data_IF_858285698257
#
_entry.id   IF_858285698257
#
_cell.length_a   1.000
_cell.length_b   1.000
_cell.length_c   1.000
_cell.angle_alpha   90.00
_cell.angle_beta   90.00
_cell.angle_gamma   90.00
#
_symmetry.space_group_name_H-M   'P 1'
#
loop_
_entity.id
_entity.type
_entity.pdbx_description
1 polymer ?
#
# COMPACT_ATOMS: atom_id res chain seq x y z
N UNK A 1 -17.76 4.88 5.77
CA UNK A 1 -16.41 4.15 6.57
C UNK A 1 -16.87 3.24 7.33
N UNK A 2 -16.68 2.27 7.69
CA UNK A 2 -16.83 1.23 8.94
C UNK A 2 -15.26 1.56 10.04
N UNK A 3 -15.93 1.33 10.82
CA UNK A 3 -14.58 1.53 12.52
C UNK A 3 -14.01 1.05 12.24
N UNK A 4 -13.75 -0.46 11.55
CA UNK A 4 -12.48 -1.30 12.04
C UNK A 4 -11.69 -0.88 10.74
N UNK A 5 -12.16 -0.35 9.16
CA UNK A 5 -11.46 -0.26 8.36
C UNK A 5 -10.69 1.13 8.63
N UNK A 6 -11.19 1.80 9.41
CA UNK A 6 -10.26 3.15 10.13
C UNK A 6 -9.45 2.93 11.34
N UNK A 7 -9.48 1.95 11.89
CA UNK A 7 -8.80 1.11 12.57
C UNK A 7 -7.77 1.03 12.07
N UNK A 8 -8.05 -0.22 10.76
CA UNK A 8 -7.02 -0.74 9.83
C UNK A 8 -5.93 0.67 9.38
N UNK A 9 -6.66 1.74 8.88
CA UNK A 9 -5.80 2.40 7.95
C UNK A 9 -4.86 3.45 9.20
N UNK A 10 -4.91 3.53 10.46
CA UNK A 10 -4.42 4.14 11.44
C UNK A 10 -2.85 3.24 12.21
N UNK A 11 -3.59 1.90 11.94
CA UNK A 11 -2.36 0.89 12.46
C UNK A 11 -1.31 0.64 11.17
N UNK A 12 -2.26 1.23 10.02
CA UNK A 12 -1.20 0.75 8.37
C UNK A 12 -0.38 2.12 8.92
N UNK A 13 -0.89 3.40 9.43
CA UNK A 13 0.09 4.69 9.05
C UNK A 13 0.71 4.49 10.42
N UNK A 14 0.70 4.03 11.59
CA UNK A 14 1.84 3.79 12.79
C UNK A 14 2.79 2.65 12.08
N UNK A 15 2.25 1.61 11.19
CA UNK A 15 3.86 0.89 10.31
C UNK A 15 4.87 1.30 9.36
N UNK A 16 4.06 3.35 9.48
CA UNK A 16 4.75 3.52 8.42
C UNK A 16 4.38 3.85 6.70
N UNK A 17 3.03 3.56 6.91
CA UNK A 17 2.73 3.73 5.26
C UNK A 17 2.63 4.80 5.02
N UNK A 18 2.05 5.92 5.61
CA UNK A 18 2.30 7.15 4.71
C UNK A 18 3.86 7.71 4.23
N UNK A 19 5.36 7.70 4.76
CA UNK A 19 6.34 7.99 4.70
C UNK A 19 6.49 6.39 3.51
N UNK A 20 6.30 5.51 3.62
CA UNK A 20 6.30 4.62 2.22
C UNK A 20 5.51 4.97 0.90
N UNK A 21 4.29 5.52 0.90
CA UNK A 21 3.44 5.86 -0.37
C UNK A 21 4.35 7.14 -0.72
N UNK A 22 4.82 8.49 0.58
CA UNK A 22 5.48 9.82 -0.23
C UNK A 22 6.90 9.01 -0.96
N UNK A 23 7.55 8.25 -0.50
CA UNK A 23 8.82 7.94 -1.61
C UNK A 23 8.39 7.23 -2.22
N UNK A 24 7.26 5.57 -3.04
CA UNK A 24 6.85 5.98 -3.96
C UNK A 24 6.09 6.87 -4.88
N UNK A 25 5.47 8.12 -4.74
CA UNK A 25 5.14 8.59 -5.34
C UNK A 25 6.21 9.37 -5.77
N UNK A 26 7.01 10.19 -5.15
CA UNK A 26 7.83 11.06 -5.49
C UNK A 26 9.08 10.10 -6.59
N UNK A 27 9.39 9.02 -6.69
CA UNK A 27 10.37 8.01 -7.45
C UNK A 27 9.27 7.66 -8.72
N UNK A 28 7.79 7.98 -8.80
CA UNK A 28 7.25 7.54 -10.00
C UNK A 28 6.92 9.44 -10.85
N UNK A 29 6.92 10.44 -9.77
CA UNK A 29 6.95 11.36 -10.47
C UNK A 29 8.54 11.87 -11.37
N UNK A 30 9.73 11.48 -10.52
CA UNK A 30 10.92 11.63 -11.30
C UNK A 30 10.73 10.83 -12.64
N UNK A 31 10.25 9.30 -12.49
CA UNK A 31 10.35 8.91 -13.42
C UNK A 31 9.58 9.43 -14.73
N UNK A 32 8.48 10.24 -14.37
CA UNK A 32 7.86 10.56 -15.43
C UNK A 32 8.23 12.15 -16.14
N UNK A 33 9.18 12.55 -15.23
CA UNK A 33 9.64 13.73 -15.12
C UNK A 33 11.04 13.81 -16.54
N UNK A 34 11.50 12.71 -16.03
CA UNK A 34 12.40 12.40 -16.50
C UNK A 34 12.52 11.51 -18.08
N UNK A 35 10.75 11.63 -18.29
CA UNK A 35 10.28 10.62 -19.23
C UNK A 35 10.85 10.96 -20.87
N UNK A 36 11.84 10.07 -21.22
CA UNK A 36 12.47 10.67 -22.98
C UNK A 36 10.72 10.77 -24.15
N UNK A 37 11.39 12.14 -25.04
CA UNK A 37 9.84 12.05 -25.93
C UNK A 37 9.74 11.05 -26.84
N UNK A 38 8.72 10.51 -27.26
CA UNK A 38 8.43 9.54 -28.43
C UNK A 38 8.41 7.56 -27.93
N UNK A 39 9.32 7.23 -26.56
CA UNK A 39 9.01 5.79 -26.41
C UNK A 39 8.30 4.89 -26.52
N UNK A 40 7.38 5.17 -25.86
CA UNK A 40 6.10 4.46 -25.25
C UNK A 40 4.68 5.30 -25.08
N UNK A 41 4.00 5.72 -25.87
CA UNK A 41 2.65 6.41 -24.96
C UNK A 41 1.94 5.78 -23.95
N UNK A 42 1.84 4.36 -23.88
CA UNK A 42 0.89 3.76 -23.35
C UNK A 42 2.03 3.81 -21.59
N UNK A 43 3.43 3.36 -21.86
CA UNK A 43 3.95 3.27 -20.89
C UNK A 43 4.06 4.67 -19.69
N UNK A 44 4.08 5.83 -20.40
CA UNK A 44 3.65 7.05 -19.79
C UNK A 44 2.19 7.08 -19.06
N UNK A 45 1.57 7.00 -19.56
CA UNK A 45 -0.14 6.65 -19.34
C UNK A 45 -0.22 5.60 -18.15
N UNK A 46 0.75 4.40 -18.44
CA UNK A 46 0.64 3.71 -16.86
C UNK A 46 1.51 4.55 -15.68
N UNK A 47 2.09 5.11 -15.67
CA UNK A 47 2.94 6.02 -15.23
C UNK A 47 1.98 6.97 -14.39
N UNK A 48 1.36 7.39 -14.98
CA UNK A 48 0.57 9.04 -14.76
C UNK A 48 -0.57 8.15 -13.64
N UNK A 49 -1.06 6.71 -14.32
CA UNK A 49 -2.17 5.86 -13.55
C UNK A 49 -1.89 5.38 -12.32
N UNK A 50 -0.27 5.32 -12.49
CA UNK A 50 0.28 4.30 -11.10
C UNK A 50 0.47 5.72 -10.15
N UNK A 51 0.87 6.86 -10.47
CA UNK A 51 0.75 8.54 -9.63
C UNK A 51 -0.50 8.28 -8.87
N UNK A 52 -1.41 8.54 -9.83
CA UNK A 52 -3.00 8.90 -9.70
C UNK A 52 -3.57 7.88 -8.16
N UNK A 53 -3.24 6.41 -8.37
CA UNK A 53 -3.19 5.71 -7.75
C UNK A 53 -2.72 5.48 -6.08
N UNK A 54 -1.56 5.79 -6.53
CA UNK A 54 -0.86 6.17 -5.14
C UNK A 54 -1.12 7.46 -4.54
N UNK A 55 -1.53 8.46 -5.43
CA UNK A 55 -2.20 9.64 -4.62
C UNK A 55 -3.56 9.68 -3.96
N UNK A 56 -4.05 8.83 -4.32
CA UNK A 56 -5.82 8.22 -3.93
C UNK A 56 -5.58 6.36 -3.88
N UNK A 57 -4.61 6.25 -2.42
CA UNK A 57 -4.23 5.04 -2.45
C UNK A 57 -5.81 3.89 -2.26
N UNK A 58 -5.64 2.85 -3.01
CA UNK A 58 -7.17 2.15 -2.65
C UNK A 58 -6.96 0.91 -1.34
N UNK A 59 -7.64 0.39 -1.04
CA UNK A 59 -7.42 -0.62 0.26
C UNK A 59 -6.26 -1.90 -0.41
N UNK A 60 -6.83 -2.41 -1.48
CA UNK A 60 -5.31 -3.15 -1.99
C UNK A 60 -4.17 -2.58 -2.08
N UNK A 61 -3.83 -1.54 -2.72
CA UNK A 61 -2.57 -0.93 -2.53
C UNK A 61 -1.95 -0.90 -1.22
N UNK A 62 -2.92 -0.49 -0.11
CA UNK A 62 -2.59 -0.45 0.69
C UNK A 62 -2.02 -1.40 1.78
N UNK A 63 -2.97 -2.60 1.66
CA UNK A 63 -2.82 -3.87 2.20
C UNK A 63 -1.34 -4.61 1.67
N UNK A 64 -1.42 -4.26 0.75
CA UNK A 64 0.26 -4.57 -0.46
C UNK A 64 1.52 -3.92 0.12
N UNK A 65 1.47 -2.64 0.63
CA UNK A 65 2.13 -1.84 0.69
C UNK A 65 2.53 -2.33 2.56
N UNK A 66 1.41 -2.46 3.47
CA UNK A 66 1.40 -2.87 4.59
C UNK A 66 2.40 -4.23 4.86
N UNK A 67 2.25 -5.03 3.88
CA UNK A 67 2.95 -6.45 3.54
C UNK A 67 4.37 -6.20 3.21
N UNK A 68 4.38 -5.49 2.47
CA UNK A 68 5.93 -5.52 2.15
C UNK A 68 6.74 -4.48 3.61
N UNK A 69 5.83 -4.09 4.22
CA UNK A 69 6.60 -2.84 5.58
C UNK A 69 6.95 -4.06 6.60
N UNK A 70 5.62 -5.24 6.83
CA UNK A 70 5.79 -5.74 7.63
C UNK A 70 6.71 -6.64 7.27
N UNK A 71 6.89 -7.46 5.83
CA UNK A 71 7.84 -8.62 5.70
C UNK A 71 9.41 -8.07 5.82
N UNK A 72 9.76 -6.56 6.04
CA UNK A 72 10.88 -5.75 6.08
C UNK A 72 11.25 -5.50 7.33
N UNK A 73 10.09 -6.22 8.60
CA UNK A 73 10.54 -5.80 10.14
C UNK A 73 9.14 -6.21 10.40
N UNK A 74 9.49 -7.56 10.87
CA UNK A 74 8.13 -8.53 11.90
C UNK A 74 7.59 -8.32 12.63
N UNK A 75 8.19 -7.13 13.36
CA UNK A 75 7.43 -6.66 14.88
C UNK A 75 6.56 -5.50 14.40
N UNK A 76 6.21 -5.04 13.19
CA UNK A 76 5.48 -4.03 12.32
C UNK A 76 3.89 -5.32 12.30
N UNK A 77 4.01 -6.41 12.60
CA UNK A 77 3.26 -7.40 12.20
C UNK A 77 2.16 -7.05 14.09
N UNK A 78 2.89 -7.11 14.85
CA UNK A 78 2.24 -7.09 16.28
C UNK A 78 1.68 -6.01 16.14
N UNK A 79 1.30 -4.78 15.61
CA UNK A 79 0.50 -3.57 15.55
C UNK A 79 -0.55 -3.81 14.47
N UNK A 80 -0.30 -4.03 12.99
CA UNK A 80 -1.41 -4.51 12.67
C UNK A 80 -2.44 -5.84 12.32
N UNK A 81 -1.98 -6.90 13.08
CA UNK A 81 -2.30 -7.94 13.03
C UNK A 81 -4.20 -8.12 13.82
N UNK A 82 -4.05 -7.04 14.72
CA UNK A 82 -5.69 -7.19 15.55
C UNK A 82 -6.87 -6.53 14.42
N UNK A 83 -6.56 -5.97 13.92
CA UNK A 83 -7.55 -5.23 12.80
C UNK A 83 -7.21 -6.07 11.34
N UNK A 84 -6.27 -6.92 10.56
CA UNK A 84 -6.38 -7.72 9.76
C UNK A 84 -6.91 -8.51 10.34
N UNK A 85 -7.11 -9.13 11.12
CA UNK A 85 -8.06 -10.65 11.44
C UNK A 85 -9.30 -10.17 11.96
N UNK A 86 -9.86 -9.07 12.14
CA UNK A 86 -10.93 -8.88 12.09
C UNK A 86 -11.98 -8.75 10.37
N UNK A 87 -10.71 -7.90 9.97
CA UNK A 87 -11.34 -7.25 8.73
C UNK A 87 -10.98 -8.84 7.12
N UNK A 88 -10.11 -9.22 7.56
CA UNK A 88 -9.73 -10.44 6.28
C UNK A 88 -10.95 -11.35 6.10
N UNK A 89 -11.45 -11.51 7.04
CA UNK A 89 -13.18 -11.98 6.54
C UNK A 89 -13.80 -11.92 5.86
N UNK A 90 -14.26 -9.91 5.83
CA UNK A 90 -14.90 -9.05 5.00
C UNK A 90 -13.88 -8.26 3.92
N UNK A 91 -12.52 -8.60 3.59
CA UNK A 91 -12.16 -7.81 2.67
C UNK A 91 -11.01 -9.20 2.43
N UNK A 92 -10.65 -9.68 1.03
CA UNK A 92 -10.19 -10.86 0.61
C UNK A 92 -8.42 -10.52 0.50
N UNK A 93 -8.35 -9.15 -0.02
CA UNK A 93 -7.35 -8.13 0.18
C UNK A 93 -5.92 -8.83 1.01
N UNK A 94 -6.79 -8.50 2.50
CA UNK A 94 -6.48 -8.63 3.83
C UNK A 94 -5.75 -10.31 4.07
N UNK A 95 -6.33 -10.72 3.71
CA UNK A 95 -6.25 -12.46 3.84
C UNK A 95 -4.43 -12.78 3.13
N UNK A 96 -4.11 -12.23 2.53
CA UNK A 96 -2.88 -12.69 2.61
C UNK A 96 -1.83 -12.06 3.57
N UNK A 97 -2.19 -11.19 3.96
CA UNK A 97 -1.45 -10.27 5.24
C UNK A 97 -1.68 -11.47 6.26
N UNK A 98 -2.97 -11.94 6.78
CA UNK A 98 -3.24 -12.56 7.39
C UNK A 98 -2.12 -14.43 7.05
N UNK A 99 -1.87 -14.66 6.39
CA UNK A 99 -1.74 -15.92 5.81
C UNK A 99 -0.25 -15.50 6.29
N UNK A 100 0.49 -14.49 5.94
CA UNK A 100 1.73 -14.30 6.50
C UNK A 100 1.98 -13.88 7.73
N UNK A 101 1.18 -13.68 8.60
CA UNK A 101 1.23 -13.83 10.15
C UNK A 101 1.14 -15.05 10.86
N UNK A 102 0.54 -16.50 10.17
CA UNK A 102 0.37 -17.41 10.73
C UNK A 102 1.38 -18.39 10.23
N UNK A 103 2.69 -18.23 9.22
CA UNK A 103 3.58 -18.77 9.11
C UNK A 103 4.74 -18.40 9.92
#
# INVERSE_FOLDING_TARGET
MSRDLQSFLEAALQVGLAPRLASLTAEVEAAIASYPPGPDKRYLDRLHSQLDRLRHPDLPLVARLVAELCAADPDRLKIIAPTVNLLAVRHPCLASLQSEQAA
#
